data_IF_814527832613
#
_entry.id   IF_814527832613
#
_cell.length_a   1.000
_cell.length_b   1.000
_cell.length_c   1.000
_cell.angle_alpha   90.00
_cell.angle_beta   90.00
_cell.angle_gamma   90.00
#
_symmetry.space_group_name_H-M   'P 1'
#
loop_
_entity.id
_entity.type
_entity.pdbx_description
1 polymer ?
#
# COMPACT_ATOMS: atom_id res chain seq x y z
N UNK A 1 3.25 19.68 -9.34
CA UNK A 1 2.63 18.74 -9.67
C UNK A 1 3.58 17.39 -9.21
N UNK A 2 3.52 16.74 -8.27
CA UNK A 2 4.17 15.61 -7.47
C UNK A 2 4.20 14.24 -7.77
N UNK A 3 5.20 13.68 -8.47
CA UNK A 3 5.85 12.43 -9.07
C UNK A 3 4.52 11.73 -9.34
N UNK A 4 3.85 11.24 -8.29
CA UNK A 4 2.82 9.77 -7.90
C UNK A 4 1.67 10.17 -9.01
N UNK A 5 1.15 11.28 -8.31
CA UNK A 5 -0.11 11.74 -9.31
C UNK A 5 -0.06 11.70 -11.02
N UNK A 6 0.85 12.19 -11.45
CA UNK A 6 1.31 11.85 -12.62
C UNK A 6 1.73 10.59 -12.86
N UNK A 7 1.93 10.03 -12.31
CA UNK A 7 2.00 8.49 -12.19
C UNK A 7 0.69 7.79 -12.42
N UNK A 8 0.02 7.79 -11.72
CA UNK A 8 -1.56 7.23 -11.42
C UNK A 8 -2.09 7.67 -12.31
N UNK A 9 -2.47 8.56 -12.69
CA UNK A 9 -3.25 9.32 -14.05
C UNK A 9 -2.71 8.47 -15.43
N UNK A 10 -1.43 8.29 -15.79
CA UNK A 10 -1.00 7.58 -16.94
C UNK A 10 -1.18 5.96 -16.78
N UNK A 11 -1.17 5.16 -15.79
CA UNK A 11 -1.34 4.34 -15.63
C UNK A 11 -2.83 3.43 -15.57
N UNK A 12 -3.75 4.35 -14.74
CA UNK A 12 -5.44 4.02 -15.07
C UNK A 12 -6.04 4.05 -16.21
N UNK A 13 -5.88 4.79 -16.77
CA UNK A 13 -6.44 3.97 -18.25
C UNK A 13 -6.04 2.65 -18.59
N UNK A 14 -4.80 2.57 -18.87
CA UNK A 14 -4.38 1.33 -19.55
C UNK A 14 -4.98 0.45 -18.43
N UNK A 15 -4.90 0.60 -17.21
CA UNK A 15 -5.81 -0.70 -16.76
C UNK A 15 -7.14 -1.31 -16.76
N UNK A 16 -8.00 0.06 -16.75
CA UNK A 16 -9.06 0.35 -17.33
C UNK A 16 -9.24 -0.02 -18.46
N UNK A 17 -8.80 0.82 -19.17
CA UNK A 17 -9.87 0.69 -20.87
C UNK A 17 -8.67 -0.78 -21.71
N UNK A 18 -7.51 -0.98 -21.06
CA UNK A 18 -6.90 -2.43 -21.67
C UNK A 18 -6.75 -3.34 -20.91
N UNK A 19 -7.14 -3.23 -19.89
CA UNK A 19 -7.22 -4.99 -19.19
C UNK A 19 -8.58 -5.36 -18.39
N UNK A 20 -9.60 -3.85 -18.41
CA UNK A 20 -10.72 -4.13 -17.45
C UNK A 20 -10.50 -4.35 -16.27
N UNK A 21 -9.56 -3.39 -15.48
CA UNK A 21 -9.10 -3.76 -14.23
C UNK A 21 -9.46 -2.18 -13.79
N UNK A 22 -10.38 -2.73 -12.86
CA UNK A 22 -10.51 -1.25 -12.12
C UNK A 22 -10.16 -0.72 -11.05
N UNK A 23 -9.44 0.29 -11.10
CA UNK A 23 -8.66 1.04 -10.42
C UNK A 23 -9.57 2.09 -9.44
N UNK A 24 -9.13 2.24 -7.87
CA UNK A 24 -9.60 2.94 -7.01
C UNK A 24 -7.94 3.48 -6.34
N UNK A 25 -8.36 5.03 -5.99
CA UNK A 25 -7.41 5.64 -4.93
C UNK A 25 -7.62 5.68 -3.86
N UNK A 26 -6.53 4.82 -2.79
CA UNK A 26 -6.82 4.81 -1.52
C UNK A 26 -5.59 5.52 -0.69
N UNK A 27 -5.83 6.16 0.87
CA UNK A 27 -4.93 6.41 1.39
C UNK A 27 -3.87 5.42 1.65
N UNK A 28 -2.79 5.92 1.58
CA UNK A 28 -1.42 5.33 2.06
C UNK A 28 -1.32 5.62 3.64
N UNK A 29 -1.66 6.04 4.46
CA UNK A 29 -1.86 6.35 5.65
C UNK A 29 -2.03 5.43 6.99
N UNK A 30 -0.65 5.52 7.15
CA UNK A 30 -0.34 4.11 7.91
C UNK A 30 -0.07 2.47 7.63
N UNK A 31 -0.30 2.50 6.35
CA UNK A 31 0.29 1.08 5.50
C UNK A 31 1.18 0.84 5.92
N UNK A 32 2.74 1.66 6.62
CA UNK A 32 4.01 1.19 6.78
C UNK A 32 4.16 0.73 7.97
N UNK A 33 3.24 1.09 9.08
CA UNK A 33 3.00 0.72 10.16
C UNK A 33 2.37 0.18 10.75
N UNK A 34 1.13 -0.60 10.17
CA UNK A 34 0.27 -1.76 10.05
C UNK A 34 0.21 -2.82 9.77
N UNK A 35 0.36 -3.51 10.72
CA UNK A 35 0.11 -5.01 10.59
C UNK A 35 -1.33 -5.53 9.73
N UNK A 36 -1.00 -5.76 8.64
CA UNK A 36 -1.91 -6.79 7.47
C UNK A 36 -2.59 -7.91 8.11
N UNK A 37 -2.32 -8.52 8.81
CA UNK A 37 -3.05 -9.66 9.50
C UNK A 37 -3.60 -9.52 10.66
N UNK A 38 -3.40 -8.44 11.75
CA UNK A 38 -4.03 -8.13 12.75
C UNK A 38 -4.43 -6.78 13.29
N UNK A 39 -4.24 -5.73 12.43
CA UNK A 39 -4.36 -4.12 12.16
C UNK A 39 -3.37 -3.68 13.47
N UNK A 40 -2.14 -4.33 14.16
CA UNK A 40 -1.58 -4.09 15.10
C UNK A 40 -0.48 -2.06 14.55
N UNK A 41 -0.52 -2.04 15.43
CA UNK A 41 0.03 -0.79 15.21
C UNK A 41 1.37 0.20 15.89
N UNK A 42 1.10 -0.73 17.39
CA UNK A 42 2.57 -0.57 17.86
C UNK A 42 3.43 -1.32 18.13
N UNK A 43 3.43 -2.79 17.99
CA UNK A 43 4.36 -3.72 17.58
C UNK A 43 4.45 -4.07 16.51
N UNK A 44 4.97 -3.23 15.82
CA UNK A 44 5.26 -3.36 13.76
C UNK A 44 6.54 -2.90 13.79
N UNK A 45 7.56 -3.50 13.34
CA UNK A 45 9.05 -3.09 12.98
C UNK A 45 9.30 -3.32 11.42
N UNK A 46 10.33 -2.30 10.67
CA UNK A 46 10.46 -2.48 9.08
C UNK A 46 12.00 -2.30 9.84
N UNK A 47 12.84 -3.08 8.90
CA UNK A 47 14.45 -3.18 8.45
C UNK A 47 14.54 -3.31 6.96
N UNK A 48 14.50 -2.41 6.28
CA UNK A 48 14.36 -2.72 4.75
C UNK A 48 13.29 -3.59 4.30
N UNK A 49 13.41 -4.97 3.69
CA UNK A 49 12.55 -5.28 3.65
C UNK A 49 11.88 -6.37 4.24
N UNK A 50 12.44 -6.40 5.66
CA UNK A 50 11.82 -7.25 6.70
C UNK A 50 10.90 -6.43 7.26
N UNK A 51 9.78 -7.12 7.64
CA UNK A 51 8.72 -6.56 7.69
C UNK A 51 8.61 -7.73 9.55
N UNK A 52 7.96 -7.29 10.51
CA UNK A 52 7.56 -8.07 11.51
C UNK A 52 6.94 -7.57 12.87
N UNK A 53 5.74 -8.25 13.07
CA UNK A 53 4.70 -8.09 14.14
C UNK A 53 4.99 -9.02 15.17
N UNK A 54 5.42 -8.15 16.67
CA UNK A 54 5.46 -9.35 17.99
C UNK A 54 4.17 -9.48 18.09
N UNK A 55 2.60 -9.18 17.66
CA UNK A 55 1.44 -9.41 18.11
C UNK A 55 0.56 -10.46 17.76
N UNK A 56 0.98 -10.66 16.58
CA UNK A 56 0.69 -12.26 15.72
C UNK A 56 1.66 -13.09 14.96
N UNK A 57 3.11 -12.30 15.25
CA UNK A 57 4.52 -13.25 14.92
C UNK A 57 4.41 -13.27 13.42
N UNK A 58 3.92 -12.43 12.66
CA UNK A 58 3.82 -12.50 11.47
C UNK A 58 4.94 -10.98 11.00
#
# INVERSE_FOLDING_TARGET
MVARARFCRRIQPVLEDGCGISVEEASEAGTSSQCPRCAEKRHVSRNGDVFQCDSCSC
#
